data_IF_570921031885
#
_entry.id   IF_570921031885
#
_cell.length_a   1.000
_cell.length_b   1.000
_cell.length_c   1.000
_cell.angle_alpha   90.00
_cell.angle_beta   90.00
_cell.angle_gamma   90.00
#
_symmetry.space_group_name_H-M   'P 1'
#
loop_
_entity.id
_entity.type
_entity.pdbx_description
1 polymer ?
#
# COMPACT_ATOMS: atom_id res chain seq x y z
N UNK A 1 -2.03 -10.18 -9.45
CA UNK A 1 -2.60 -8.94 -8.47
C UNK A 1 -1.85 -7.33 -8.01
N UNK A 2 -2.02 -6.42 -7.88
CA UNK A 2 -2.04 -5.11 -8.08
C UNK A 2 -1.13 -5.01 -7.05
N UNK A 3 0.21 -4.05 -7.28
CA UNK A 3 0.91 -3.41 -6.33
C UNK A 3 1.35 -2.46 -6.66
N UNK A 4 1.26 -1.78 -5.20
CA UNK A 4 1.29 0.02 -5.59
C UNK A 4 2.81 0.29 -5.03
N UNK A 5 3.21 0.95 -5.32
CA UNK A 5 4.84 1.12 -5.12
C UNK A 5 4.47 2.60 -4.13
N UNK A 6 4.91 2.66 -3.06
CA UNK A 6 5.09 3.72 -2.28
C UNK A 6 6.69 3.39 -1.21
N UNK A 7 7.34 4.06 -1.58
CA UNK A 7 9.12 4.43 -1.10
C UNK A 7 9.08 5.07 -0.01
N UNK A 8 8.47 6.04 0.41
CA UNK A 8 8.79 6.65 1.60
C UNK A 8 7.58 6.47 2.55
N UNK A 9 8.31 6.22 3.82
CA UNK A 9 7.04 6.38 4.69
C UNK A 9 5.58 7.00 4.86
N UNK A 10 5.75 8.57 4.36
CA UNK A 10 4.29 9.40 4.29
C UNK A 10 3.71 9.17 2.78
N UNK A 11 4.30 8.37 1.91
CA UNK A 11 3.68 7.80 0.59
C UNK A 11 2.61 6.25 1.44
N UNK A 12 3.95 5.61 2.01
CA UNK A 12 2.99 4.24 2.49
C UNK A 12 1.63 4.49 3.68
N UNK A 13 1.82 5.75 4.06
CA UNK A 13 0.81 6.03 4.87
C UNK A 13 -0.53 7.13 4.48
N UNK A 14 -0.18 7.30 3.24
CA UNK A 14 -0.88 7.78 2.77
C UNK A 14 -2.12 7.02 2.02
N UNK A 15 -1.06 5.62 1.35
CA UNK A 15 -1.82 4.44 0.41
C UNK A 15 -2.90 3.88 1.73
N UNK A 16 -2.09 3.39 2.64
CA UNK A 16 -2.70 2.80 3.48
C UNK A 16 -4.06 3.40 4.29
N UNK A 17 -3.97 4.55 4.37
CA UNK A 17 -5.45 5.43 4.86
C UNK A 17 -6.18 5.42 3.72
N UNK A 18 -5.70 5.14 2.66
CA UNK A 18 -7.01 5.54 1.25
C UNK A 18 -8.03 3.65 1.40
N UNK A 19 -6.84 2.47 1.38
CA UNK A 19 -6.75 1.36 1.77
C UNK A 19 -7.89 0.81 2.84
N UNK A 20 -7.61 1.61 4.15
CA UNK A 20 -8.29 0.99 5.40
C UNK A 20 -9.68 1.78 4.76
N UNK A 21 -10.12 3.31 4.28
CA UNK A 21 -11.02 3.39 4.15
C UNK A 21 -12.34 2.65 3.32
N UNK A 22 -11.21 1.87 2.13
CA UNK A 22 -11.87 0.94 1.44
C UNK A 22 -12.04 -0.45 2.10
N UNK A 23 -11.96 -0.48 3.41
CA UNK A 23 -11.75 -1.84 4.00
C UNK A 23 -11.13 -2.99 3.53
N UNK A 24 -9.92 -2.62 3.19
CA UNK A 24 -8.73 -3.59 3.48
C UNK A 24 -8.40 -3.64 4.60
N UNK A 25 -7.65 -4.81 4.83
CA UNK A 25 -6.73 -5.18 6.28
C UNK A 25 -5.79 -6.08 5.58
N UNK A 26 -4.81 -5.55 6.50
CA UNK A 26 -3.17 -6.79 6.57
C UNK A 26 -3.63 -8.16 6.69
N UNK A 27 -2.94 -9.26 6.21
CA UNK A 27 -3.59 -10.56 5.84
C UNK A 27 -3.94 -11.06 7.23
N UNK A 28 -2.98 -10.72 8.71
CA UNK A 28 -3.68 -10.68 9.90
C UNK A 28 -4.68 -10.27 10.46
N UNK A 29 -5.18 -9.49 9.80
CA UNK A 29 -6.53 -8.13 10.22
C UNK A 29 -6.03 -7.21 10.81
N UNK A 30 -5.07 -6.80 10.89
CA UNK A 30 -4.45 -5.61 11.56
C UNK A 30 -5.10 -4.22 10.60
N UNK A 31 -5.76 -3.01 11.17
CA UNK A 31 -5.71 -1.87 10.24
C UNK A 31 -4.41 -1.78 9.65
N UNK A 32 -4.59 -1.05 8.32
CA UNK A 32 -3.71 -0.82 7.60
C UNK A 32 -2.99 0.08 8.01
N UNK A 33 -3.26 1.32 8.64
CA UNK A 33 -2.48 1.90 9.48
C UNK A 33 -2.01 2.23 10.92
N UNK A 34 -2.19 0.51 11.36
CA UNK A 34 -1.45 0.24 12.75
C UNK A 34 -0.18 -0.36 12.56
N UNK A 35 -0.06 -0.80 11.15
CA UNK A 35 1.65 -1.54 10.48
C UNK A 35 2.09 -0.89 9.08
N UNK A 36 2.93 0.08 9.18
CA UNK A 36 4.00 0.63 8.11
C UNK A 36 4.72 0.15 8.25
N UNK A 37 4.77 -0.94 6.56
CA UNK A 37 6.62 -1.07 6.27
C UNK A 37 7.27 -0.51 6.79
N UNK A 38 7.61 0.03 6.07
CA UNK A 38 8.90 0.90 6.26
C UNK A 38 9.69 1.22 7.66
N UNK A 39 8.77 1.29 8.86
CA UNK A 39 9.03 1.09 9.87
C UNK A 39 8.55 0.29 10.44
N UNK A 40 7.50 -0.56 11.26
CA UNK A 40 7.54 -1.94 11.33
C UNK A 40 8.00 -2.81 11.21
N UNK A 41 8.14 -2.94 9.91
CA UNK A 41 8.58 -4.09 9.53
C UNK A 41 10.51 -4.43 9.56
N UNK A 42 10.76 -5.89 9.85
CA UNK A 42 12.03 -5.86 10.01
C UNK A 42 12.67 -5.71 8.55
N UNK A 43 12.22 -6.20 7.34
CA UNK A 43 12.88 -5.47 5.91
C UNK A 43 12.13 -4.16 5.56
N UNK A 44 13.51 -3.60 5.97
CA UNK A 44 12.25 -1.81 5.97
C UNK A 44 12.70 -0.98 3.79
N UNK A 45 13.33 -1.97 3.30
CA UNK A 45 13.09 -2.22 1.96
C UNK A 45 11.92 -2.81 0.96
N UNK A 46 10.72 -2.64 1.75
CA UNK A 46 9.43 -3.30 1.66
C UNK A 46 8.62 -1.91 0.76
N UNK A 47 8.82 -1.65 -0.68
CA UNK A 47 8.33 -0.73 -1.00
C UNK A 47 7.19 -0.92 -2.35
N UNK A 48 6.55 -1.93 -1.77
CA UNK A 48 5.48 -2.68 -2.66
C UNK A 48 3.95 -2.87 -1.54
N UNK A 49 3.27 -2.03 -1.95
CA UNK A 49 2.18 -2.62 -1.19
C UNK A 49 0.91 -3.45 -2.11
N UNK A 50 1.31 -4.85 -1.75
CA UNK A 50 0.08 -5.68 -2.76
C UNK A 50 -1.51 -5.58 -2.00
N UNK A 51 -2.25 -5.56 -2.83
CA UNK A 51 -3.75 -5.96 -2.60
C UNK A 51 -4.27 -6.90 -3.72
N UNK A 52 -5.42 -7.22 -2.58
CA UNK A 52 -5.82 -8.53 -3.23
C UNK A 52 -7.35 -7.97 -3.19
N UNK A 53 -8.10 -7.67 -4.35
CA UNK A 53 -8.90 -6.97 -4.12
C UNK A 53 -10.44 -8.34 -3.90
N UNK A 54 -10.09 -9.00 -4.35
CA UNK A 54 -11.08 -10.23 -3.79
C UNK A 54 -11.34 -10.13 -2.62
N UNK A 55 -10.44 -10.67 -1.60
CA UNK A 55 -10.50 -11.04 -0.25
C UNK A 55 -10.34 -9.32 0.51
N UNK A 56 -9.86 -8.37 -0.57
CA UNK A 56 -9.33 -7.14 0.67
C UNK A 56 -8.75 -7.07 1.83
N UNK A 57 -7.17 -7.87 1.47
CA UNK A 57 -6.43 -8.16 2.31
C UNK A 57 -4.98 -7.47 1.44
N UNK A 58 -4.10 -7.06 2.42
CA UNK A 58 -3.06 -6.62 2.02
C UNK A 58 -1.83 -7.39 2.58
N UNK A 59 -0.31 -7.50 1.66
CA UNK A 59 0.37 -7.92 1.94
C UNK A 59 2.01 -6.99 1.45
N UNK A 60 2.63 -6.84 1.94
CA UNK A 60 4.20 -5.98 1.67
C UNK A 60 5.13 -6.79 0.73
N UNK A 61 5.81 -6.22 0.02
CA UNK A 61 6.79 -7.03 -1.00
C UNK A 61 8.35 -5.98 -1.29
N UNK A 62 8.78 -6.79 -1.12
CA UNK A 62 10.26 -5.70 -1.68
C UNK A 62 10.65 -4.97 -3.27
N UNK A 63 9.87 -5.92 -3.91
CA UNK A 63 9.88 -6.22 -5.94
C UNK A 63 8.77 -6.47 -6.20
N UNK A 64 8.70 -6.78 -7.36
CA UNK A 64 7.40 -7.26 -8.25
C UNK A 64 7.13 -8.43 -8.01
N UNK A 65 6.18 -9.50 -7.95
CA UNK A 65 6.13 -10.83 -8.31
C UNK A 65 5.52 -11.41 -9.37
N UNK A 66 6.30 -12.33 -9.97
CA UNK A 66 5.16 -12.73 -11.54
C UNK A 66 3.31 -12.23 -11.18
N UNK A 67 3.42 -11.97 -12.18
CA UNK A 67 2.09 -11.59 -12.42
C UNK A 67 1.21 -10.16 -11.50
N UNK A 68 2.60 -9.61 -10.96
CA UNK A 68 1.52 -8.36 -10.19
C UNK A 68 1.98 -7.33 -11.13
N UNK A 69 0.84 -5.87 -10.80
CA UNK A 69 0.70 -4.77 -12.08
C UNK A 69 1.25 -4.33 -11.25
N UNK A 70 2.34 -3.47 -11.46
CA UNK A 70 2.49 -2.27 -10.65
C UNK A 70 2.09 -0.92 -10.76
N UNK A 71 1.53 -0.73 -9.75
CA UNK A 71 0.75 0.72 -9.52
C UNK A 71 1.51 1.55 -8.74
N UNK A 72 1.94 2.55 -9.91
CA UNK A 72 2.72 4.20 -9.07
C UNK A 72 1.93 4.81 -8.09
N UNK A 73 2.99 5.27 -6.78
CA UNK A 73 2.05 6.03 -6.19
C UNK A 73 0.84 7.06 -6.61
N UNK A 74 1.30 7.91 -7.56
CA UNK A 74 0.89 8.94 -8.39
C UNK A 74 -0.30 8.42 -8.90
N UNK A 75 -0.01 7.53 -9.45
CA UNK A 75 -1.68 6.55 -9.81
C UNK A 75 -2.56 5.98 -8.93
N UNK A 76 -2.22 5.85 -7.66
CA UNK A 76 -3.30 5.27 -6.85
C UNK A 76 -3.55 6.83 -6.17
N UNK A 77 -2.84 7.56 -5.91
CA UNK A 77 -3.45 8.77 -5.23
C UNK A 77 -3.07 9.90 -5.90
N UNK A 78 -4.02 10.51 -6.57
CA UNK A 78 -3.62 11.27 -7.50
C UNK A 78 -3.70 12.86 -6.60
N UNK A 79 -2.99 13.76 -7.39
CA UNK A 79 -2.69 14.77 -6.31
C UNK A 79 -3.92 15.37 -7.24
N UNK A 80 -4.33 15.86 -5.45
CA UNK A 80 -5.87 16.47 -5.72
C UNK A 80 -5.35 17.71 -5.68
N UNK A 81 -6.23 18.74 -6.93
CA UNK A 81 -6.05 20.17 -7.14
C UNK A 81 -6.67 20.84 -6.43
N UNK A 82 -5.75 21.31 -5.51
CA UNK A 82 -7.09 22.84 -4.63
C UNK A 82 -7.67 23.54 -5.90
N UNK A 83 -8.51 23.31 -5.76
CA UNK A 83 -9.73 24.37 -6.70
C UNK A 83 -9.84 25.90 -5.68
N UNK A 84 -9.07 26.35 -5.99
CA UNK A 84 -9.58 27.97 -4.88
C UNK A 84 -10.58 28.74 -5.80
#
# INVERSE_FOLDING_TARGET
MKAIKAETEEQQLKVLELLEHEGYRWMEGQLPTEYIPCINSTNKKNRYIRINESTKKLTTRQWLGPGDTEILYEQFVPKTKVIL
#
